data_IF_917185718888
#
_entry.id   IF_917185718888
#
_cell.length_a   1.000
_cell.length_b   1.000
_cell.length_c   1.000
_cell.angle_alpha   90.00
_cell.angle_beta   90.00
_cell.angle_gamma   90.00
#
_symmetry.space_group_name_H-M   'P 1'
#
loop_
_entity.id
_entity.type
_entity.pdbx_description
1 polymer ?
#
# COMPACT_ATOMS: atom_id res chain seq x y z
N UNK A 1 5.88 -27.00 -46.05
CA UNK A 1 6.40 -25.42 -46.32
C UNK A 1 6.71 -25.23 -44.53
N UNK A 2 8.02 -24.87 -44.36
CA UNK A 2 8.34 -24.73 -42.86
C UNK A 2 8.44 -22.79 -43.07
N UNK A 3 7.14 -22.00 -42.49
CA UNK A 3 7.22 -20.18 -42.54
C UNK A 3 8.60 -20.13 -41.41
N UNK A 4 9.29 -19.08 -41.79
CA UNK A 4 9.92 -18.80 -40.64
C UNK A 4 9.25 -17.72 -39.32
N UNK A 5 9.40 -17.50 -38.39
CA UNK A 5 9.25 -16.80 -36.95
C UNK A 5 9.05 -15.39 -36.83
N UNK A 6 9.15 -14.97 -38.26
CA UNK A 6 9.32 -13.43 -38.54
C UNK A 6 8.21 -13.02 -39.22
N UNK A 7 7.86 -14.12 -39.84
CA UNK A 7 6.50 -14.34 -40.83
C UNK A 7 5.11 -14.59 -40.51
N UNK A 8 5.41 -15.01 -39.19
CA UNK A 8 4.05 -15.51 -38.42
C UNK A 8 3.58 -14.25 -37.70
N UNK A 9 4.42 -13.10 -37.60
CA UNK A 9 2.98 -12.12 -36.33
C UNK A 9 2.80 -10.72 -37.45
N UNK A 10 2.91 -11.23 -39.12
CA UNK A 10 2.27 -10.05 -39.89
C UNK A 10 1.17 -10.60 -40.17
N UNK A 11 0.41 -12.00 -40.10
CA UNK A 11 -0.85 -12.59 -40.36
C UNK A 11 -1.72 -12.40 -39.19
N UNK A 12 -1.13 -12.51 -37.65
CA UNK A 12 -2.35 -12.03 -36.67
C UNK A 12 -2.41 -10.78 -36.72
N UNK A 13 -1.60 -9.78 -37.16
CA UNK A 13 -2.25 -8.18 -37.34
C UNK A 13 -3.10 -7.85 -38.23
N UNK A 14 -3.25 -8.36 -39.17
CA UNK A 14 -4.37 -7.85 -40.19
C UNK A 14 -5.48 -8.87 -39.87
N UNK A 15 -4.99 -9.72 -39.54
CA UNK A 15 -6.62 -10.90 -39.33
C UNK A 15 -7.47 -9.81 -38.25
N UNK A 16 -6.74 -9.53 -37.33
CA UNK A 16 -7.50 -8.23 -35.73
C UNK A 16 -8.30 -7.06 -36.38
N UNK A 17 -7.75 -6.79 -37.68
CA UNK A 17 -8.17 -5.47 -38.08
C UNK A 17 -8.96 -5.44 -38.80
N UNK A 18 -9.16 -6.20 -39.44
CA UNK A 18 -10.44 -6.48 -40.69
C UNK A 18 -11.33 -6.99 -39.47
N UNK A 19 -11.66 -7.90 -38.76
CA UNK A 19 -12.42 -8.20 -38.05
C UNK A 19 -13.30 -7.07 -36.82
N UNK A 20 -12.48 -6.18 -36.57
CA UNK A 20 -12.66 -4.63 -36.20
C UNK A 20 -13.63 -3.52 -36.94
N UNK A 21 -13.36 -3.81 -38.21
CA UNK A 21 -13.86 -2.51 -39.31
C UNK A 21 -15.49 -3.19 -39.36
N UNK A 22 -16.13 -4.58 -39.29
CA UNK A 22 -16.75 -5.17 -39.87
C UNK A 22 -18.52 -5.17 -38.70
N UNK A 23 -17.69 -4.29 -37.12
CA UNK A 23 -18.42 -4.64 -36.02
C UNK A 23 -18.74 -2.93 -35.57
N UNK A 24 -18.34 -2.36 -37.14
CA UNK A 24 -18.57 -0.70 -36.46
C UNK A 24 -19.20 0.27 -37.91
N UNK A 25 -20.29 -0.71 -38.61
CA UNK A 25 -21.69 0.04 -39.49
C UNK A 25 -23.04 -0.60 -38.98
N UNK A 26 -23.69 0.90 -38.82
CA UNK A 26 -25.16 0.67 -38.78
C UNK A 26 -25.86 0.45 -37.30
N UNK A 27 -26.08 2.00 -36.63
CA UNK A 27 -26.84 2.05 -36.18
C UNK A 27 -27.98 3.40 -36.65
N UNK A 28 -27.85 4.04 -37.82
CA UNK A 28 -28.45 5.39 -37.73
C UNK A 28 -29.90 5.65 -37.14
N UNK A 29 -29.89 6.78 -37.10
CA UNK A 29 -31.60 7.21 -36.67
C UNK A 29 -32.48 7.30 -37.50
N UNK A 30 -33.41 7.28 -36.92
CA UNK A 30 -35.19 7.55 -37.12
C UNK A 30 -35.92 6.02 -38.30
N UNK A 31 -36.73 5.64 -36.98
CA UNK A 31 -37.76 4.74 -38.07
C UNK A 31 -38.84 4.96 -36.78
N UNK A 32 -39.98 5.73 -36.73
CA UNK A 32 -41.49 5.54 -36.67
C UNK A 32 -41.72 5.02 -34.64
N UNK A 33 -42.36 5.92 -34.67
CA UNK A 33 -44.12 5.66 -33.47
C UNK A 33 -44.65 5.09 -33.88
N UNK A 34 -45.39 4.33 -32.52
CA UNK A 34 -46.66 3.66 -32.23
C UNK A 34 -46.59 2.42 -31.94
N UNK A 35 -46.73 1.93 -30.89
CA UNK A 35 -47.61 0.84 -30.02
C UNK A 35 -48.10 1.16 -28.94
N UNK A 36 -49.56 2.26 -28.93
CA UNK A 36 -49.65 1.84 -27.40
C UNK A 36 -50.40 1.31 -26.44
N UNK A 37 -50.51 1.30 -25.47
CA UNK A 37 -51.39 0.66 -24.18
C UNK A 37 -50.87 -0.62 -24.06
N UNK A 38 -50.48 -1.01 -22.68
CA UNK A 38 -50.72 -1.57 -21.62
C UNK A 38 -50.30 -1.30 -19.71
N UNK A 39 -51.30 -0.63 -19.58
CA UNK A 39 -51.60 -0.73 -18.26
C UNK A 39 -50.81 -1.67 -17.31
N UNK A 40 -50.23 -1.43 -16.11
CA UNK A 40 -50.38 -1.90 -14.88
C UNK A 40 -49.80 -0.58 -13.89
N UNK A 41 -50.48 0.04 -13.70
CA UNK A 41 -50.57 0.48 -12.17
C UNK A 41 -50.05 -0.03 -10.67
N UNK A 42 -48.59 0.69 -10.32
CA UNK A 42 -48.04 0.02 -9.07
C UNK A 42 -48.11 1.61 -8.21
N UNK A 43 -49.30 1.75 -7.16
CA UNK A 43 -49.35 2.75 -6.75
C UNK A 43 -48.34 2.91 -5.82
N UNK A 44 -47.19 3.61 -5.84
CA UNK A 44 -46.28 4.44 -4.73
C UNK A 44 -46.94 5.16 -4.22
N UNK A 45 -47.13 4.93 -2.86
CA UNK A 45 -47.46 5.82 -1.63
C UNK A 45 -46.07 7.21 -1.99
N UNK A 46 -47.34 8.38 -2.16
CA UNK A 46 -46.01 9.57 -1.63
C UNK A 46 -45.79 9.63 -0.04
N UNK A 47 -45.48 9.68 0.28
CA UNK A 47 -44.55 9.86 1.79
C UNK A 47 -44.54 11.34 1.61
N UNK A 48 -46.02 11.82 2.70
CA UNK A 48 -46.14 13.06 2.59
C UNK A 48 -45.03 14.03 3.68
N UNK A 49 -44.22 14.54 2.87
CA UNK A 49 -43.20 14.95 3.85
C UNK A 49 -43.38 16.19 4.58
N UNK A 50 -43.36 16.15 5.73
CA UNK A 50 -43.87 17.03 6.41
C UNK A 50 -42.84 18.72 6.20
N UNK A 51 -43.44 19.76 6.06
CA UNK A 51 -42.47 21.01 5.86
C UNK A 51 -42.37 21.08 7.56
N UNK A 52 -40.41 20.70 7.13
CA UNK A 52 -39.79 20.92 7.88
C UNK A 52 -39.68 23.13 7.50
N UNK A 53 -39.29 24.01 8.98
CA UNK A 53 -39.11 25.00 8.83
C UNK A 53 -37.73 25.48 7.29
N UNK A 54 -38.14 26.81 6.56
CA UNK A 54 -36.47 26.97 6.05
C UNK A 54 -35.59 26.70 6.47
N UNK A 55 -34.99 25.98 7.14
CA UNK A 55 -33.64 26.56 7.19
C UNK A 55 -33.07 26.95 5.87
N UNK A 56 -32.58 28.02 5.98
CA UNK A 56 -31.63 28.30 4.95
C UNK A 56 -30.40 27.61 4.18
N UNK A 57 -30.93 27.29 2.89
CA UNK A 57 -29.99 26.30 2.03
C UNK A 57 -28.74 26.70 1.72
N UNK A 58 -28.10 27.88 2.22
CA UNK A 58 -26.67 28.48 1.77
C UNK A 58 -26.00 27.79 3.33
N UNK A 59 -27.26 27.95 4.21
CA UNK A 59 -25.69 27.77 5.43
C UNK A 59 -25.98 26.35 5.47
N UNK A 60 -26.55 25.20 5.03
CA UNK A 60 -25.91 23.53 5.02
C UNK A 60 -25.30 23.82 3.83
N UNK A 61 -25.53 24.26 2.97
CA UNK A 61 -24.52 24.59 1.88
C UNK A 61 -22.82 24.87 1.83
N UNK A 62 -22.59 26.10 2.55
CA UNK A 62 -21.47 26.23 3.30
C UNK A 62 -20.55 25.57 4.10
N UNK A 63 -22.16 24.64 5.01
CA UNK A 63 -21.42 23.30 6.03
C UNK A 63 -20.63 22.27 5.21
N UNK A 64 -21.51 21.99 3.81
CA UNK A 64 -20.74 20.59 3.02
C UNK A 64 -19.75 21.59 2.95
N UNK A 65 -19.69 22.43 2.06
CA UNK A 65 -18.45 23.05 1.19
C UNK A 65 -17.10 23.00 2.47
N UNK A 66 -17.27 23.23 3.63
CA UNK A 66 -16.14 23.53 4.22
C UNK A 66 -15.84 21.88 4.93
N UNK A 67 -16.61 20.93 4.97
CA UNK A 67 -16.25 19.57 5.20
C UNK A 67 -15.95 18.97 4.42
N UNK A 68 -16.04 19.51 2.94
CA UNK A 68 -15.29 18.70 1.87
C UNK A 68 -14.24 19.43 1.57
N UNK A 69 -13.83 20.29 1.63
CA UNK A 69 -12.55 20.91 1.81
C UNK A 69 -11.59 20.31 2.99
N UNK A 70 -12.17 20.68 3.71
CA UNK A 70 -11.30 19.67 5.52
C UNK A 70 -10.74 18.08 4.92
N UNK A 71 -12.05 17.46 4.23
CA UNK A 71 -11.92 16.17 4.10
C UNK A 71 -10.83 15.75 2.97
N UNK A 72 -10.35 16.90 1.61
CA UNK A 72 -9.53 17.52 0.71
C UNK A 72 -8.39 17.08 1.09
N UNK A 73 -7.95 18.09 2.21
CA UNK A 73 -6.69 18.33 2.87
C UNK A 73 -5.76 17.12 3.20
N UNK A 74 -6.82 16.06 4.04
CA UNK A 74 -6.35 14.61 4.25
C UNK A 74 -6.09 13.77 3.22
N UNK A 75 -7.07 13.78 2.21
CA UNK A 75 -7.17 12.82 0.78
C UNK A 75 -5.87 13.15 -0.07
N UNK A 76 -5.55 15.03 0.01
CA UNK A 76 -4.24 15.16 -0.73
C UNK A 76 -2.52 14.95 0.24
N UNK A 77 -2.76 14.89 1.49
CA UNK A 77 -1.80 14.77 2.38
C UNK A 77 -1.48 13.28 2.16
N UNK A 78 -2.59 12.26 2.17
CA UNK A 78 -2.27 10.94 1.65
C UNK A 78 -2.26 10.48 0.44
N UNK A 79 -2.68 11.01 -0.96
CA UNK A 79 -1.75 10.87 -1.83
C UNK A 79 -0.40 11.36 -2.03
N UNK A 80 0.02 12.44 -1.52
CA UNK A 80 1.51 12.89 -1.26
C UNK A 80 2.24 11.86 -0.79
N UNK A 81 1.72 11.41 0.43
CA UNK A 81 2.80 9.83 0.94
C UNK A 81 2.64 8.74 0.32
N UNK A 82 1.34 8.07 -0.43
CA UNK A 82 1.16 7.27 -1.39
C UNK A 82 2.02 7.12 -2.17
N UNK A 83 2.60 8.37 -2.59
CA UNK A 83 3.16 8.35 -3.70
C UNK A 83 4.46 8.48 -3.51
N UNK A 84 5.28 8.88 -2.87
CA UNK A 84 6.54 8.50 -1.88
C UNK A 84 7.01 7.48 -1.29
N UNK A 85 5.70 6.73 -0.82
CA UNK A 85 5.91 5.17 -0.61
C UNK A 85 6.18 4.25 -2.42
N UNK A 86 5.26 4.46 -2.92
CA UNK A 86 5.60 4.00 -4.26
C UNK A 86 6.72 4.04 -4.50
N UNK A 87 7.35 5.40 -4.62
CA UNK A 87 8.64 5.54 -5.47
C UNK A 87 10.11 4.98 -4.60
N UNK A 88 9.42 5.02 -3.35
CA UNK A 88 10.85 3.95 -1.89
C UNK A 88 10.39 2.42 -2.46
N UNK A 89 9.74 2.49 -2.35
CA UNK A 89 9.54 0.80 -2.72
C UNK A 89 9.55 0.05 -4.03
N UNK A 90 9.99 0.71 -4.99
CA UNK A 90 10.12 0.58 -6.84
C UNK A 90 11.82 0.68 -6.38
N UNK A 91 12.10 1.65 -5.85
CA UNK A 91 13.63 2.08 -5.75
C UNK A 91 14.49 0.62 -4.80
N UNK A 92 13.81 0.40 -3.37
CA UNK A 92 13.97 -0.29 -2.73
C UNK A 92 14.40 -2.13 -3.60
N UNK A 93 13.29 -2.08 -4.02
CA UNK A 93 13.04 -3.26 -5.46
C UNK A 93 14.09 -3.61 -6.16
N UNK A 94 14.82 -2.44 -6.73
CA UNK A 94 15.45 -2.22 -7.77
C UNK A 94 17.22 -2.55 -7.53
N UNK A 95 17.04 -1.72 -6.46
CA UNK A 95 18.37 -1.96 -5.82
C UNK A 95 19.33 -3.30 -4.81
N UNK A 96 17.66 -3.50 -3.97
CA UNK A 96 18.11 -5.03 -3.67
C UNK A 96 18.27 -6.11 -4.51
N UNK A 97 18.08 -6.21 -5.22
CA UNK A 97 18.42 -7.23 -6.97
C UNK A 97 19.96 -7.43 -7.46
N UNK A 98 20.43 -6.34 -6.75
CA UNK A 98 22.12 -6.79 -6.69
C UNK A 98 22.73 -6.70 -5.48
N UNK A 99 21.81 -7.73 -4.24
CA UNK A 99 22.45 -8.04 -3.57
C UNK A 99 21.68 -9.86 -3.84
N UNK A 100 22.80 -10.82 -4.08
CA UNK A 100 22.23 -12.07 -4.55
C UNK A 100 22.10 -12.57 -3.41
N UNK A 101 21.24 -12.78 -2.29
CA UNK A 101 20.43 -12.93 -1.27
C UNK A 101 20.65 -14.56 -1.51
N UNK A 102 21.34 -15.28 -0.45
CA UNK A 102 21.11 -16.92 -0.72
C UNK A 102 19.60 -17.04 0.20
N UNK A 103 18.56 -18.03 -0.66
CA UNK A 103 18.06 -18.23 0.06
C UNK A 103 17.98 -19.34 1.55
N UNK A 104 18.70 -19.65 2.05
CA UNK A 104 19.56 -20.13 3.11
C UNK A 104 19.17 -19.75 4.49
N UNK A 105 19.20 -18.38 4.53
CA UNK A 105 18.69 -17.56 6.15
C UNK A 105 16.79 -17.65 5.58
N UNK A 106 16.09 -18.45 5.63
CA UNK A 106 14.74 -18.28 5.55
C UNK A 106 13.93 -18.34 6.46
N UNK A 107 15.24 -18.90 7.81
CA UNK A 107 14.12 -19.54 8.58
C UNK A 107 14.56 -18.85 9.83
N UNK A 108 13.35 -18.54 10.67
CA UNK A 108 13.15 -17.57 12.06
C UNK A 108 12.79 -16.20 11.45
N UNK A 109 11.51 -15.40 12.46
CA UNK A 109 11.71 -13.57 12.77
C UNK A 109 12.79 -13.26 13.63
N UNK A 110 13.30 -12.59 14.17
CA UNK A 110 13.90 -12.25 15.06
C UNK A 110 13.43 -11.46 16.26
N UNK A 111 13.38 -11.21 17.28
CA UNK A 111 12.78 -10.48 17.97
C UNK A 111 13.00 -9.02 18.23
N UNK A 112 14.65 -8.95 17.38
CA UNK A 112 14.45 -7.35 17.17
C UNK A 112 13.73 -6.85 15.92
N UNK A 113 13.52 -7.73 15.20
CA UNK A 113 12.27 -7.05 14.37
C UNK A 113 11.26 -6.09 14.44
N UNK A 114 10.23 -5.24 13.93
CA UNK A 114 9.51 -4.84 14.54
C UNK A 114 8.35 -5.51 13.70
N UNK A 115 7.45 -5.69 14.42
CA UNK A 115 6.20 -6.41 14.28
C UNK A 115 4.84 -5.66 13.93
N UNK A 116 4.73 -5.78 13.05
CA UNK A 116 3.33 -5.12 12.66
C UNK A 116 1.83 -5.61 12.07
N UNK A 117 0.87 -5.45 12.42
CA UNK A 117 -0.32 -6.27 13.32
C UNK A 117 -0.88 -5.70 11.64
N UNK A 118 -0.48 -5.92 10.15
CA UNK A 118 -1.90 -5.66 9.06
C UNK A 118 -2.67 -6.09 9.21
N UNK A 119 -3.76 -7.16 9.73
CA UNK A 119 -4.43 -7.81 10.03
C UNK A 119 -5.91 -6.61 10.66
N UNK A 120 -4.96 -6.03 11.98
CA UNK A 120 -6.00 -5.46 12.82
C UNK A 120 -5.60 -3.47 12.16
N UNK A 121 -4.86 -3.24 11.21
CA UNK A 121 -4.77 -2.50 10.34
C UNK A 121 -5.69 -2.49 9.56
N UNK A 122 -6.03 -3.77 8.44
CA UNK A 122 -6.79 -3.57 7.61
C UNK A 122 -8.25 -3.89 7.89
N UNK A 123 -8.74 -4.92 9.26
CA UNK A 123 -9.69 -4.41 9.51
C UNK A 123 -10.74 -3.87 10.31
N UNK A 124 -9.35 -2.96 11.22
CA UNK A 124 -10.21 -1.45 11.80
C UNK A 124 -11.26 -0.84 11.39
N UNK A 125 -12.28 -0.21 12.11
CA UNK A 125 -13.19 0.20 12.13
C UNK A 125 -13.41 1.67 12.56
N UNK A 126 -13.13 1.94 11.51
CA UNK A 126 -13.37 3.68 11.73
C UNK A 126 -14.83 4.39 11.99
N UNK A 127 -14.89 4.42 13.57
CA UNK A 127 -16.61 4.85 13.85
C UNK A 127 -16.25 5.88 14.27
N UNK A 128 -15.63 6.84 14.31
CA UNK A 128 -15.05 8.52 14.98
C UNK A 128 -16.51 9.53 14.48
N UNK A 129 -17.39 9.96 15.71
CA UNK A 129 -18.34 10.51 14.84
C UNK A 129 -17.38 12.54 14.52
N UNK A 130 -18.20 12.90 14.31
CA UNK A 130 -17.74 14.22 13.98
C UNK A 130 -16.50 14.40 12.31
N UNK A 131 -16.02 13.39 12.20
CA UNK A 131 -14.90 13.20 11.87
C UNK A 131 -15.06 13.03 10.39
N UNK A 132 -14.25 13.77 8.97
CA UNK A 132 -14.56 13.14 7.76
C UNK A 132 -14.17 11.31 7.70
N UNK A 133 -14.30 10.42 6.58
CA UNK A 133 -13.64 9.03 6.58
C UNK A 133 -12.14 9.25 6.18
N UNK A 134 -11.91 10.55 5.33
CA UNK A 134 -10.70 10.34 5.04
C UNK A 134 -9.76 10.98 6.01
N UNK A 135 -9.90 12.04 7.20
CA UNK A 135 -9.65 12.05 8.68
C UNK A 135 -9.72 10.95 9.33
N UNK A 136 -10.54 10.13 8.91
CA UNK A 136 -10.23 8.82 10.27
C UNK A 136 -9.19 8.10 9.88
N UNK A 137 -9.46 7.87 8.40
CA UNK A 137 -7.81 6.48 7.77
C UNK A 137 -6.72 7.78 8.05
N UNK A 138 -6.83 8.83 7.65
CA UNK A 138 -5.19 9.49 7.75
C UNK A 138 -4.59 9.59 9.65
N UNK A 139 -5.53 9.57 10.53
CA UNK A 139 -5.20 9.84 11.86
C UNK A 139 -4.80 8.51 12.11
N UNK A 140 -5.14 7.64 11.56
CA UNK A 140 -5.31 6.05 12.30
C UNK A 140 -3.89 5.17 11.56
N UNK A 141 -3.79 5.95 10.44
CA UNK A 141 -2.64 4.98 9.46
C UNK A 141 -1.13 5.13 9.13
N UNK A 142 -1.77 7.11 9.08
CA UNK A 142 -0.32 7.45 8.97
C UNK A 142 0.55 7.23 10.18
N UNK A 143 0.09 7.44 11.73
CA UNK A 143 1.47 7.24 12.82
C UNK A 143 2.04 6.09 13.21
N UNK A 144 1.06 5.02 11.96
CA UNK A 144 1.49 3.65 12.18
C UNK A 144 2.52 3.53 11.27
N UNK A 145 2.25 3.94 10.11
CA UNK A 145 3.53 4.23 8.62
C UNK A 145 4.57 4.42 9.22
N UNK A 146 4.37 5.85 10.00
CA UNK A 146 5.54 6.46 10.23
C UNK A 146 6.34 6.21 11.31
N UNK A 147 6.06 5.07 12.64
CA UNK A 147 6.29 4.25 13.80
C UNK A 147 7.34 3.65 12.84
N UNK A 148 6.58 2.77 12.09
CA UNK A 148 7.34 1.47 11.30
C UNK A 148 8.18 1.75 10.36
N UNK A 149 8.34 2.87 9.44
CA UNK A 149 9.48 3.33 8.85
C UNK A 149 10.46 4.17 9.77
N UNK A 150 10.41 4.27 10.90
CA UNK A 150 11.41 5.04 12.02
C UNK A 150 12.37 3.53 12.59
N UNK A 151 11.61 2.79 12.81
CA UNK A 151 11.72 1.46 13.42
C UNK A 151 13.08 1.19 12.50
N UNK A 152 12.40 0.69 11.14
CA UNK A 152 13.40 0.28 10.15
C UNK A 152 14.56 0.91 9.68
N UNK A 153 14.55 2.09 9.62
CA UNK A 153 15.22 3.24 10.02
C UNK A 153 16.27 3.30 11.07
N UNK A 154 16.32 2.66 12.32
CA UNK A 154 16.91 2.69 13.56
C UNK A 154 17.82 1.48 13.14
N UNK A 155 16.99 0.43 12.68
CA UNK A 155 17.83 -0.83 11.96
C UNK A 155 19.00 -0.81 11.13
N UNK A 156 18.83 -0.26 10.06
CA UNK A 156 19.69 -0.26 9.23
C UNK A 156 20.89 0.98 9.63
N UNK A 157 20.61 2.01 10.20
CA UNK A 157 21.40 2.79 10.95
C UNK A 157 22.33 2.22 12.19
N UNK A 158 22.25 0.56 12.54
CA UNK A 158 22.62 -0.17 13.46
C UNK A 158 23.53 -1.23 12.25
N UNK A 159 23.01 -1.78 11.50
CA UNK A 159 23.69 -2.64 10.52
C UNK A 159 24.77 -2.28 9.74
N UNK A 160 24.47 -0.67 9.26
CA UNK A 160 25.79 0.31 8.49
C UNK A 160 27.29 -0.31 9.48
N UNK A 161 27.14 -0.21 11.00
CA UNK A 161 28.31 -0.19 11.68
C UNK A 161 28.44 -1.57 12.26
N UNK A 162 27.92 -3.10 11.53
CA UNK A 162 28.41 -4.02 12.29
C UNK A 162 29.81 -4.22 11.37
N UNK A 163 30.79 -4.29 12.29
CA UNK A 163 32.28 -4.92 11.76
C UNK A 163 31.87 -6.40 11.87
N UNK A 164 33.17 -7.14 10.78
CA UNK A 164 32.99 -8.46 10.38
C UNK A 164 34.48 -8.72 11.49
N UNK A 165 34.84 -9.57 11.78
CA UNK A 165 35.91 -9.95 12.94
C UNK A 165 36.54 -10.49 11.39
N UNK A 166 36.57 -11.40 10.83
CA UNK A 166 37.28 -12.69 9.63
C UNK A 166 36.97 -12.05 8.51
N UNK A 167 36.84 -11.06 7.38
CA UNK A 167 36.74 -10.84 6.06
C UNK A 167 37.39 -11.16 5.62
N UNK A 168 37.42 -12.30 4.08
CA UNK A 168 38.18 -12.81 2.90
C UNK A 168 37.83 -12.30 2.11
N UNK A 169 38.49 -11.94 1.11
CA UNK A 169 38.00 -11.02 -0.36
C UNK A 169 37.20 -11.35 -1.30
N UNK A 170 36.59 -12.50 -1.01
CA UNK A 170 34.77 -12.17 -1.32
C UNK A 170 34.44 -11.17 -0.67
N UNK A 171 34.28 -11.68 0.78
CA UNK A 171 33.75 -10.76 1.53
C UNK A 171 33.64 -9.52 1.61
N UNK A 172 34.89 -9.05 1.28
CA UNK A 172 35.44 -7.39 0.79
C UNK A 172 34.36 -6.89 0.19
N UNK A 173 34.04 -7.60 -1.11
CA UNK A 173 33.13 -7.11 -2.22
C UNK A 173 31.89 -7.52 -1.69
N UNK A 174 31.19 -7.83 -1.03
CA UNK A 174 29.80 -7.79 -0.72
C UNK A 174 29.52 -6.63 0.37
N UNK A 175 31.07 -6.52 1.38
CA UNK A 175 30.63 -5.83 2.23
C UNK A 175 30.87 -4.05 1.92
N UNK A 176 31.59 -3.90 0.98
CA UNK A 176 31.37 -2.40 -0.09
C UNK A 176 30.34 -2.53 -0.42
N UNK A 177 29.23 -3.53 -1.35
CA UNK A 177 28.07 -3.39 -2.15
C UNK A 177 27.10 -2.90 -1.24
N UNK A 178 27.13 -4.27 0.22
CA UNK A 178 26.60 -3.76 1.42
C UNK A 178 26.28 -2.35 1.91
N UNK A 179 27.54 -1.91 2.41
CA UNK A 179 27.30 -0.63 2.45
C UNK A 179 26.51 0.76 1.48
N UNK A 180 26.97 0.50 0.49
CA UNK A 180 26.77 1.18 -0.49
C UNK A 180 24.69 1.40 -0.74
N UNK A 181 24.21 -0.23 -0.93
CA UNK A 181 22.60 -0.44 -0.45
C UNK A 181 22.10 0.50 1.20
N UNK A 182 23.01 -0.02 1.90
CA UNK A 182 22.23 0.32 3.36
C UNK A 182 22.49 2.01 3.33
N UNK A 183 23.49 3.16 2.96
CA UNK A 183 23.64 4.25 2.87
C UNK A 183 22.20 4.56 1.78
N UNK A 184 22.00 4.14 0.55
CA UNK A 184 20.36 4.71 -0.64
C UNK A 184 19.19 4.35 0.59
N UNK A 185 19.16 3.37 1.12
CA UNK A 185 18.30 2.57 1.85
C UNK A 185 17.81 3.65 2.93
N UNK A 186 19.11 3.95 3.69
CA UNK A 186 18.90 4.91 4.83
C UNK A 186 18.41 6.41 4.42
N UNK A 187 19.26 6.87 3.14
CA UNK A 187 18.70 7.94 2.64
C UNK A 187 16.96 8.18 1.96
N UNK A 188 17.33 6.92 1.46
CA UNK A 188 15.63 7.02 1.32
C UNK A 188 14.30 6.66 2.42
N UNK A 189 14.68 6.52 3.43
CA UNK A 189 14.00 5.92 4.41
C UNK A 189 13.87 7.39 4.98
N UNK A 190 14.81 8.21 5.14
CA UNK A 190 14.83 9.08 6.01
C UNK A 190 13.72 10.66 5.19
N UNK A 191 14.29 10.44 4.04
CA UNK A 191 13.39 11.03 2.61
C UNK A 191 11.62 11.15 3.11
N UNK A 192 11.42 9.43 3.01
CA UNK A 192 9.98 9.17 3.60
C UNK A 192 9.34 9.29 4.65
N UNK A 193 9.93 9.36 5.92
CA UNK A 193 9.82 9.78 7.27
C UNK A 193 9.70 11.31 7.54
N UNK A 194 10.63 12.06 6.10
CA UNK A 194 10.22 13.22 6.45
C UNK A 194 9.13 13.67 5.62
N UNK A 195 9.08 13.39 4.85
CA UNK A 195 7.41 13.84 3.84
C UNK A 195 6.58 13.47 4.30
N UNK A 196 6.35 12.47 5.53
CA UNK A 196 5.53 11.67 6.20
C UNK A 196 4.82 12.17 7.53
N UNK A 197 5.99 12.96 8.01
CA UNK A 197 6.07 13.92 9.01
C UNK A 197 5.50 15.51 8.79
N UNK A 198 5.84 15.96 7.76
CA UNK A 198 5.75 17.09 7.16
C UNK A 198 3.84 17.03 6.54
N UNK A 199 3.52 16.02 5.92
CA UNK A 199 2.14 16.07 6.03
C UNK A 199 1.28 15.47 7.16
N UNK A 200 1.75 14.72 8.22
CA UNK A 200 0.95 15.28 9.72
C UNK A 200 1.04 16.06 10.20
N UNK A 201 2.04 16.75 10.16
CA UNK A 201 2.22 18.54 10.87
C UNK A 201 0.83 19.19 10.08
N UNK A 202 1.13 19.38 8.70
CA UNK A 202 0.56 20.25 8.07
C UNK A 202 -1.12 19.88 7.75
N UNK A 203 -1.63 19.24 8.17
CA UNK A 203 -3.06 18.45 8.81
C UNK A 203 -3.37 18.22 10.33
N UNK A 204 -2.35 19.01 11.22
CA UNK A 204 -2.67 18.74 12.27
C UNK A 204 -2.99 17.88 13.07
N UNK A 205 -2.17 16.22 12.62
CA UNK A 205 -1.83 14.88 13.62
C UNK A 205 -0.66 14.75 14.07
N UNK A 206 -0.88 14.44 15.51
CA UNK A 206 0.56 14.29 16.29
C UNK A 206 1.61 13.28 15.86
N UNK A 207 2.55 13.69 15.75
CA UNK A 207 3.90 12.85 15.27
C UNK A 207 4.01 11.93 16.53
N UNK A 208 4.00 10.28 16.41
CA UNK A 208 4.52 9.84 17.64
C UNK A 208 5.54 9.79 17.78
N UNK A 209 6.15 10.02 19.12
CA UNK A 209 7.30 10.02 19.36
C UNK A 209 8.08 7.97 19.44
N UNK A 210 9.00 8.22 18.68
CA UNK A 210 9.76 6.58 18.64
C UNK A 210 10.37 6.35 19.53
N UNK A 211 10.52 5.67 20.19
CA UNK A 211 11.98 5.20 21.52
C UNK A 211 12.96 4.32 20.63
N UNK A 212 14.16 4.20 20.72
CA UNK A 212 14.96 3.60 20.28
C UNK A 212 14.21 1.72 20.97
N UNK A 213 14.54 1.25 20.29
CA UNK A 213 13.84 -0.73 20.76
C UNK A 213 14.70 -0.92 21.64
N UNK A 214 14.22 -1.41 22.49
CA UNK A 214 15.09 -1.90 23.54
C UNK A 214 15.62 -3.16 22.68
N UNK A 215 14.99 -4.02 22.32
CA UNK A 215 14.91 -5.49 21.31
C UNK A 215 16.41 -5.12 20.59
N UNK A 216 16.86 -3.80 20.09
CA UNK A 216 18.20 -3.76 19.19
C UNK A 216 19.12 -3.62 19.91
N UNK A 217 19.19 -3.81 21.37
CA UNK A 217 20.46 -3.68 21.64
C UNK A 217 21.13 -4.92 21.81
N UNK A 218 20.30 -6.59 21.45
CA UNK A 218 20.32 -7.57 21.28
C UNK A 218 21.53 -7.98 19.84
N UNK A 219 21.36 -7.01 18.93
CA UNK A 219 21.91 -6.99 17.67
C UNK A 219 23.83 -6.63 17.77
N UNK A 220 24.53 -7.86 17.44
CA UNK A 220 25.72 -7.39 18.11
C UNK A 220 26.49 -6.98 16.95
N UNK A 221 27.08 -5.91 17.38
CA UNK A 221 27.87 -5.30 16.50
C UNK A 221 29.45 -5.99 15.88
N UNK A 222 29.78 -7.06 16.27
CA UNK A 222 30.95 -7.48 15.84
C UNK A 222 30.06 -8.99 15.37
N UNK A 223 30.20 -9.49 14.46
CA UNK A 223 29.83 -10.42 13.83
C UNK A 223 30.77 -11.39 12.95
N UNK A 224 30.66 -12.71 12.79
CA UNK A 224 31.12 -13.29 11.72
C UNK A 224 30.38 -13.28 10.01
N UNK A 225 31.15 -13.52 9.02
CA UNK A 225 30.61 -13.49 7.81
C UNK A 225 28.78 -13.91 7.44
N UNK A 226 28.92 -15.50 7.70
CA UNK A 226 27.20 -15.59 8.01
C UNK A 226 26.72 -15.02 8.32
N UNK A 227 26.88 -14.40 9.38
CA UNK A 227 25.92 -13.75 10.59
C UNK A 227 25.19 -12.63 10.44
N UNK A 228 26.35 -11.96 9.65
CA UNK A 228 26.39 -10.49 8.84
C UNK A 228 25.51 -10.70 7.80
N UNK A 229 25.52 -11.27 7.42
CA UNK A 229 24.66 -12.01 5.72
C UNK A 229 23.32 -12.56 6.23
N UNK A 230 23.14 -13.23 7.27
CA UNK A 230 22.05 -13.30 7.88
C UNK A 230 20.94 -12.29 8.45
N UNK A 231 21.64 -11.49 9.26
CA UNK A 231 21.01 -10.12 9.71
C UNK A 231 20.55 -9.56 8.26
N UNK A 232 21.56 -9.13 7.25
CA UNK A 232 21.53 -8.23 6.58
C UNK A 232 19.89 -8.67 5.39
N UNK A 233 20.04 -10.28 5.08
CA UNK A 233 19.16 -10.96 4.93
C UNK A 233 17.47 -10.34 5.49
N UNK A 234 17.57 -10.90 6.70
CA UNK A 234 16.30 -10.91 7.10
C UNK A 234 15.79 -9.03 7.30
N UNK A 235 16.63 -8.21 7.36
CA UNK A 235 16.63 -6.94 7.61
C UNK A 235 15.95 -6.55 6.04
N UNK A 236 16.68 -6.80 4.94
CA UNK A 236 16.21 -6.54 3.70
C UNK A 236 14.81 -7.14 3.39
N UNK A 237 14.53 -8.41 3.70
CA UNK A 237 13.30 -8.92 3.38
C UNK A 237 12.41 -8.45 3.93
N UNK A 238 12.15 -8.34 5.66
CA UNK A 238 11.48 -7.64 6.46
C UNK A 238 10.98 -6.39 6.23
N UNK A 239 12.00 -5.49 5.31
CA UNK A 239 12.08 -4.11 5.27
C UNK A 239 10.79 -4.07 3.73
N UNK A 240 11.26 -4.77 2.70
CA UNK A 240 10.48 -5.38 1.41
C UNK A 240 9.55 -5.51 1.62
N UNK A 241 9.15 -6.54 2.74
CA UNK A 241 7.34 -6.93 2.79
C UNK A 241 6.60 -5.48 3.80
N UNK A 242 7.39 -5.07 4.66
CA UNK A 242 6.77 -3.66 5.06
C UNK A 242 6.34 -3.21 3.91
N UNK A 243 7.27 -2.37 3.10
CA UNK A 243 6.98 -1.75 2.15
C UNK A 243 5.59 -2.10 1.00
N UNK A 244 5.76 -3.27 0.77
CA UNK A 244 4.73 -4.25 0.05
C UNK A 244 3.39 -3.88 0.72
N UNK A 245 3.27 -4.67 2.26
CA UNK A 245 1.76 -4.65 2.95
C UNK A 245 1.17 -3.26 3.04
N UNK A 246 2.33 -2.18 3.47
CA UNK A 246 2.15 -0.42 3.30
C UNK A 246 0.96 -0.21 1.97
N UNK A 247 2.06 -0.74 0.61
CA UNK A 247 1.49 -0.03 -0.30
C UNK A 247 0.15 -0.69 -0.59
N UNK A 248 -0.02 -2.07 -0.20
CA UNK A 248 -0.96 -2.98 -0.75
C UNK A 248 -2.22 -1.90 0.40
N UNK A 249 -1.98 -1.82 1.46
CA UNK A 249 -2.67 -1.56 2.52
C UNK A 249 -3.39 -0.11 1.73
N UNK A 250 -2.98 0.93 1.56
CA UNK A 250 -3.16 2.07 0.50
C UNK A 250 -3.91 1.77 -0.75
N UNK A 251 -3.75 0.58 -1.38
CA UNK A 251 -4.03 0.42 -2.84
C UNK A 251 -5.16 -0.44 -2.03
N UNK A 252 -5.53 -1.48 -1.73
CA UNK A 252 -6.68 -2.19 -1.42
C UNK A 252 -7.23 -2.14 -0.58
N UNK A 253 -7.39 -0.68 0.55
CA UNK A 253 -8.67 -0.61 1.29
C UNK A 253 -9.97 -1.49 1.24
N UNK A 254 -10.27 -2.13 2.22
CA UNK A 254 -11.40 -2.88 2.90
C UNK A 254 -12.47 -2.58 2.26
N UNK A 255 -13.59 -2.83 1.70
CA UNK A 255 -15.34 -2.43 1.41
C UNK A 255 -15.20 -1.79 0.49
N UNK A 256 -14.15 -1.00 -0.54
CA UNK A 256 -13.96 -0.92 -2.14
C UNK A 256 -14.62 -2.01 -2.42
N UNK A 257 -15.43 -1.53 -3.60
CA UNK A 257 -15.85 -2.57 -4.84
C UNK A 257 -14.72 -2.83 -5.12
N UNK A 258 -14.42 -4.19 -5.33
CA UNK A 258 -13.62 -4.81 -6.44
C UNK A 258 -14.32 -4.74 -7.94
N UNK A 259 -13.79 -3.92 -8.65
CA UNK A 259 -14.28 -3.87 -9.83
C UNK A 259 -13.71 -4.75 -10.80
N UNK A 260 -13.95 -6.02 -10.47
CA UNK A 260 -13.53 -6.63 -11.36
C UNK A 260 -12.09 -7.40 -12.08
N UNK A 261 -11.38 -6.68 -11.20
CA UNK A 261 -9.88 -6.28 -12.20
C UNK A 261 -8.51 -6.23 -11.30
N UNK A 262 -8.74 -6.12 -9.71
CA UNK A 262 -7.63 -6.31 -8.85
C UNK A 262 -7.77 -7.45 -8.16
N UNK A 263 -7.17 -8.44 -8.93
CA UNK A 263 -6.86 -10.20 -8.73
C UNK A 263 -5.87 -9.82 -7.49
N UNK A 264 -5.09 -8.85 -7.20
CA UNK A 264 -4.11 -8.60 -6.42
C UNK A 264 -4.32 -8.10 -5.14
N UNK A 265 -5.51 -6.97 -5.00
CA UNK A 265 -6.36 -6.66 -3.64
C UNK A 265 -7.13 -7.92 -3.16
N UNK A 266 -7.75 -8.60 -4.02
CA UNK A 266 -8.35 -10.07 -3.54
C UNK A 266 -7.49 -10.95 -2.96
N UNK A 267 -6.09 -11.37 -3.11
CA UNK A 267 -5.19 -11.98 -2.62
C UNK A 267 -4.38 -11.39 -1.47
N UNK A 268 -4.49 -10.21 -1.62
CA UNK A 268 -4.23 -9.58 -0.46
C UNK A 268 -4.92 -9.62 0.82
N UNK A 269 -6.60 -9.92 0.58
CA UNK A 269 -7.51 -9.41 1.63
C UNK A 269 -7.40 -10.75 1.83
N UNK A 270 -7.42 -11.73 1.11
CA UNK A 270 -8.01 -13.36 1.54
C UNK A 270 -6.67 -13.97 2.13
N UNK A 271 -5.05 -13.21 2.27
CA UNK A 271 -4.23 -13.64 3.31
C UNK A 271 -4.21 -13.19 4.41
N UNK A 272 -4.61 -11.83 4.34
CA UNK A 272 -5.07 -11.01 6.04
C UNK A 272 -6.53 -11.66 6.19
N UNK A 273 -7.34 -12.57 5.70
CA UNK A 273 -8.09 -12.67 6.31
C UNK A 273 -8.10 -14.57 7.34
N UNK A 274 -6.97 -15.39 6.02
CA UNK A 274 -6.51 -16.36 6.45
C UNK A 274 -5.59 -16.19 7.86
N UNK A 275 -5.01 -15.28 7.69
CA UNK A 275 -4.22 -15.07 9.32
C UNK A 275 -5.32 -14.33 10.29
N UNK A 276 -6.32 -13.64 9.70
CA UNK A 276 -7.36 -13.57 11.20
C UNK A 276 -7.96 -14.68 12.06
N UNK A 277 -8.51 -15.45 10.97
CA UNK A 277 -8.76 -17.18 11.38
C UNK A 277 -8.00 -17.97 11.85
N UNK A 278 -6.78 -17.91 11.84
CA UNK A 278 -5.52 -18.49 12.32
C UNK A 278 -5.90 -18.34 13.68
N UNK A 279 -5.56 -16.86 14.19
CA UNK A 279 -5.58 -16.27 15.39
C UNK A 279 -6.86 -16.36 16.57
N UNK A 280 -7.96 -16.23 15.49
CA UNK A 280 -9.03 -16.54 16.03
C UNK A 280 -9.16 -18.02 17.13
N UNK A 281 -9.27 -19.38 15.82
CA UNK A 281 -8.62 -20.55 16.16
C UNK A 281 -7.47 -20.77 17.40
N UNK A 282 -6.93 -19.58 17.38
CA UNK A 282 -5.37 -20.17 18.38
C UNK A 282 -5.95 -19.52 19.82
N UNK A 283 -6.94 -18.80 19.86
CA UNK A 283 -7.76 -17.95 21.34
C UNK A 283 -8.78 -19.00 21.86
N UNK A 284 -9.39 -19.84 20.85
CA UNK A 284 -10.67 -20.91 21.64
C UNK A 284 -9.56 -21.54 22.19
N UNK A 285 -8.54 -22.46 21.70
CA UNK A 285 -7.45 -23.34 22.40
C UNK A 285 -7.12 -22.77 23.68
#
# INVERSE_FOLDING_TARGET
MVVMPSEARTLEHKIRHERRQHEALALTKDLRMKADTRVLEHRRRPHRKQPVPPQTKDTQALIRQQKNVHADRFKNATKKIIKKLKNTRRFFNEERRILNETREYRDGMPDWLPTINFVDIHFFNYKKRGATISERKFAYLMPKLYKSLVEYHQIFQLLIKVEVEFADDPFCSYNKTRHELIGKTLQRLYSTIAEIKENMVAVNIPVPQVARSKSLQVLEKRVDAPQCLKNDYIAFRAYGNLLNNWYSEFRCPRGKKVIFSNVRCAAYEAKLKEKKDKRNKNAER
#
